data_IF_734041376098
#
_entry.id   IF_734041376098
#
_cell.length_a   1.000
_cell.length_b   1.000
_cell.length_c   1.000
_cell.angle_alpha   90.00
_cell.angle_beta   90.00
_cell.angle_gamma   90.00
#
_symmetry.space_group_name_H-M   'P 1'
#
loop_
_entity.id
_entity.type
_entity.pdbx_description
1 polymer ?
#
# COMPACT_ATOMS: atom_id res chain seq x y z
N UNK A 1 -22.69 -13.98 -4.10
CA UNK A 1 -22.23 -13.04 -4.72
C UNK A 1 -20.71 -11.94 -4.47
N UNK A 2 -20.66 -11.72 -5.33
CA UNK A 2 -19.04 -11.15 -5.47
C UNK A 2 -18.83 -9.44 -5.10
N UNK A 3 -20.24 -8.77 -4.38
CA UNK A 3 -20.84 -7.46 -4.12
C UNK A 3 -21.66 -6.74 -5.28
N UNK A 4 -22.12 -5.99 -4.90
CA UNK A 4 -23.16 -5.00 -4.91
C UNK A 4 -22.83 -3.48 -6.03
N UNK A 5 -21.40 -3.56 -5.77
CA UNK A 5 -20.40 -2.82 -6.30
C UNK A 5 -19.02 -2.99 -7.31
N UNK A 6 -18.82 -2.44 -7.95
CA UNK A 6 -17.31 -2.89 -8.22
C UNK A 6 -16.58 -2.50 -7.24
N UNK A 7 -16.24 -1.68 -6.91
CA UNK A 7 -15.48 -1.44 -5.45
C UNK A 7 -15.56 -2.86 -4.30
N UNK A 8 -16.76 -2.89 -3.91
CA UNK A 8 -16.99 -4.01 -3.17
C UNK A 8 -16.61 -5.35 -3.43
N UNK A 9 -16.50 -5.89 -4.75
CA UNK A 9 -15.91 -6.26 -5.22
C UNK A 9 -14.40 -6.92 -5.47
N UNK A 10 -13.89 -5.77 -5.60
CA UNK A 10 -12.43 -5.10 -5.94
C UNK A 10 -12.19 -5.38 -4.23
N UNK A 11 -12.67 -4.87 -3.32
CA UNK A 11 -12.20 -4.91 -1.83
C UNK A 11 -12.56 -6.14 -1.36
N UNK A 12 -13.36 -6.69 -1.97
CA UNK A 12 -13.13 -8.50 -1.28
C UNK A 12 -12.04 -9.61 -1.84
N UNK A 13 -11.80 -8.99 -2.98
CA UNK A 13 -10.56 -9.74 -3.64
C UNK A 13 -9.20 -9.41 -3.75
N UNK A 14 -9.00 -8.31 -3.31
CA UNK A 14 -8.30 -8.15 -2.37
C UNK A 14 -7.93 -8.03 -1.24
N UNK A 15 -8.88 -8.08 -0.13
CA UNK A 15 -8.35 -8.78 1.13
C UNK A 15 -8.59 -10.15 1.19
N UNK A 16 -9.34 -11.01 0.12
CA UNK A 16 -8.54 -12.39 0.66
C UNK A 16 -7.75 -12.60 0.24
N UNK A 17 -7.09 -12.06 -0.86
CA UNK A 17 -5.38 -11.91 -1.44
C UNK A 17 -4.93 -11.65 -0.28
N UNK A 18 -4.61 -10.82 0.60
CA UNK A 18 -3.54 -10.08 0.98
C UNK A 18 -4.17 -11.00 2.63
N UNK A 19 -5.43 -11.57 3.04
CA UNK A 19 -5.15 -12.44 4.35
C UNK A 19 -5.18 -14.02 4.34
N UNK A 20 -4.98 -14.56 2.33
CA UNK A 20 -4.41 -15.44 2.52
C UNK A 20 -3.17 -15.76 2.27
N UNK A 21 -2.85 -14.86 1.30
CA UNK A 21 -1.29 -14.41 0.71
C UNK A 21 -0.29 -13.75 1.79
N UNK A 22 -0.36 -13.22 2.39
CA UNK A 22 0.74 -12.96 3.28
C UNK A 22 1.01 -13.91 4.38
N UNK A 23 -0.27 -14.43 5.26
CA UNK A 23 0.61 -15.35 6.06
C UNK A 23 0.84 -16.86 5.13
N UNK A 24 0.55 -17.23 3.97
CA UNK A 24 1.10 -18.36 2.89
C UNK A 24 2.50 -17.72 2.99
N UNK A 25 3.21 -16.26 2.06
CA UNK A 25 4.10 -16.43 1.90
C UNK A 25 5.15 -16.43 3.10
N UNK A 26 4.63 -15.79 4.42
CA UNK A 26 5.09 -16.05 5.81
C UNK A 26 5.56 -17.43 6.22
N UNK A 27 4.26 -18.25 6.22
CA UNK A 27 5.17 -19.68 6.55
C UNK A 27 5.86 -20.32 5.51
N UNK A 28 6.21 -20.00 4.16
CA UNK A 28 6.63 -20.67 3.10
C UNK A 28 8.47 -19.66 3.59
N UNK A 29 8.20 -18.39 4.19
CA UNK A 29 9.68 -17.88 4.33
C UNK A 29 9.71 -18.50 5.75
N UNK A 30 9.43 -18.50 6.50
CA UNK A 30 10.07 -19.33 8.01
C UNK A 30 10.21 -20.90 7.71
N UNK A 31 9.69 -21.07 6.41
CA UNK A 31 10.40 -22.96 6.46
C UNK A 31 11.47 -23.18 5.69
N UNK A 32 11.14 -22.15 4.07
CA UNK A 32 12.62 -22.21 3.62
C UNK A 32 13.89 -21.13 4.05
N UNK A 33 13.86 -20.24 4.91
CA UNK A 33 14.66 -19.31 5.31
C UNK A 33 15.52 -19.58 6.24
N UNK A 34 17.08 -19.73 6.17
CA UNK A 34 17.54 -20.30 7.11
C UNK A 34 18.24 -19.15 8.03
N UNK A 35 19.11 -19.24 8.93
CA UNK A 35 18.96 -18.67 10.92
C UNK A 35 19.58 -17.44 9.80
N UNK A 36 21.22 -17.95 8.87
CA UNK A 36 21.71 -16.88 8.05
C UNK A 36 21.01 -15.94 7.16
N UNK A 37 20.15 -16.30 6.97
CA UNK A 37 19.42 -15.40 5.87
C UNK A 37 18.30 -14.43 6.80
N UNK A 38 17.87 -14.65 7.90
CA UNK A 38 17.39 -13.59 9.23
C UNK A 38 18.31 -12.42 9.62
N UNK A 39 19.36 -13.44 9.72
CA UNK A 39 20.28 -12.37 10.00
C UNK A 39 20.92 -11.09 8.99
N UNK A 40 20.84 -11.99 7.88
CA UNK A 40 21.29 -10.88 6.97
C UNK A 40 20.31 -9.94 6.46
N UNK A 41 18.84 -10.17 6.23
CA UNK A 41 18.19 -9.60 6.70
C UNK A 41 17.97 -8.10 6.71
N UNK A 42 18.01 -8.50 8.62
CA UNK A 42 18.35 -7.59 9.92
C UNK A 42 19.17 -6.41 9.54
N UNK A 43 20.43 -7.33 9.24
CA UNK A 43 22.13 -6.22 8.84
C UNK A 43 21.54 -5.36 8.11
N UNK A 44 21.12 -5.94 6.81
CA UNK A 44 20.57 -4.94 5.35
C UNK A 44 19.75 -4.04 5.61
N UNK A 45 18.78 -4.46 6.41
CA UNK A 45 17.91 -3.19 7.39
C UNK A 45 18.72 -1.99 7.68
N UNK A 46 19.83 -2.41 8.37
CA UNK A 46 20.48 -1.10 8.61
C UNK A 46 21.96 -0.83 8.44
N UNK A 47 21.72 -1.14 7.07
CA UNK A 47 22.66 -1.02 5.82
C UNK A 47 23.97 -1.82 6.24
N UNK A 48 24.40 -2.52 7.17
CA UNK A 48 25.26 -3.38 7.18
C UNK A 48 25.62 -4.72 6.28
N UNK A 49 26.22 -4.86 5.56
CA UNK A 49 26.13 -5.89 4.18
C UNK A 49 27.71 -6.47 3.55
N UNK A 50 27.71 -7.36 3.36
CA UNK A 50 28.67 -7.60 2.24
C UNK A 50 28.05 -7.35 1.31
N UNK A 51 29.39 -6.78 0.31
CA UNK A 51 28.99 -5.60 -0.96
C UNK A 51 28.68 -7.03 -2.05
N UNK A 52 28.68 -7.87 -2.92
CA UNK A 52 28.85 -8.27 -4.12
C UNK A 52 30.21 -7.96 -5.02
N UNK A 53 30.86 -7.29 -4.77
CA UNK A 53 32.06 -6.86 -5.18
C UNK A 53 32.99 -6.75 -4.27
N UNK A 54 34.22 -7.33 -3.55
CA UNK A 54 35.80 -7.53 -3.33
C UNK A 54 35.65 -5.98 -2.20
N UNK A 55 34.95 -5.53 -1.63
CA UNK A 55 35.64 -4.26 -0.47
C UNK A 55 34.75 -4.57 0.73
N UNK A 56 35.85 -4.36 1.58
CA UNK A 56 35.25 -5.08 3.28
C UNK A 56 33.69 -4.03 3.50
N UNK A 57 33.39 -5.23 4.51
CA UNK A 57 32.26 -4.84 5.40
C UNK A 57 32.13 -3.48 5.77
N UNK A 58 30.93 -2.54 5.16
CA UNK A 58 30.86 -1.01 5.50
C UNK A 58 29.54 -0.60 5.40
N UNK A 59 29.18 0.54 5.78
CA UNK A 59 27.63 0.77 5.77
C UNK A 59 27.39 1.33 4.19
N UNK A 60 26.57 0.50 3.22
CA UNK A 60 26.10 0.85 2.31
C UNK A 60 25.04 1.40 2.33
N UNK A 61 24.87 2.54 2.05
CA UNK A 61 23.57 3.31 1.56
C UNK A 61 22.84 2.81 -0.23
N UNK A 62 24.53 2.70 -0.73
CA UNK A 62 24.41 2.67 -2.33
C UNK A 62 24.41 1.51 -2.63
N UNK A 63 23.62 0.27 -2.97
CA UNK A 63 23.90 -0.64 -3.92
C UNK A 63 24.98 -0.88 -4.96
N UNK A 64 26.37 -1.00 -5.13
CA UNK A 64 27.16 -1.15 -5.72
C UNK A 64 26.81 -1.84 -6.73
N UNK A 65 26.74 -1.68 -8.31
CA UNK A 65 26.48 -2.40 -9.30
C UNK A 65 25.19 -1.64 -10.06
N UNK A 66 24.91 -0.80 -9.18
CA UNK A 66 23.68 0.22 -9.39
C UNK A 66 23.66 1.06 -9.84
N UNK A 67 23.64 1.70 -11.39
CA UNK A 67 23.49 3.61 -10.99
C UNK A 67 22.68 3.79 -10.95
N UNK A 68 23.29 5.08 -10.45
CA UNK A 68 22.38 6.14 -9.58
C UNK A 68 20.89 6.82 -10.67
N UNK A 69 20.89 6.53 -11.67
CA UNK A 69 19.73 7.00 -13.19
C UNK A 69 19.07 5.40 -12.70
N UNK A 70 19.13 4.48 -12.15
CA UNK A 70 18.75 2.89 -11.54
C UNK A 70 17.89 3.09 -10.68
N UNK A 71 18.80 3.43 -9.89
CA UNK A 71 17.93 3.72 -8.15
C UNK A 71 17.46 4.50 -8.30
N UNK A 72 17.26 6.02 -8.84
CA UNK A 72 16.16 7.05 -9.00
C UNK A 72 15.27 6.43 -9.89
N UNK A 73 15.17 5.78 -10.62
CA UNK A 73 14.30 5.50 -11.65
C UNK A 73 13.38 4.44 -10.51
N UNK A 74 13.79 3.35 -9.91
CA UNK A 74 13.48 2.41 -9.10
C UNK A 74 12.61 3.00 -7.86
N UNK A 75 13.29 4.24 -7.32
CA UNK A 75 12.93 5.27 -6.10
C UNK A 75 11.91 5.68 -6.78
N UNK A 76 11.93 6.71 -7.33
CA UNK A 76 10.28 7.25 -8.02
C UNK A 76 8.78 6.51 -8.85
N UNK A 77 9.39 4.68 -9.10
CA UNK A 77 8.42 4.07 -8.89
C UNK A 77 8.04 3.46 -7.92
N UNK A 78 8.58 3.16 -7.23
CA UNK A 78 8.32 2.59 -5.78
C UNK A 78 7.67 3.39 -5.00
N UNK A 79 7.89 4.82 -5.39
CA UNK A 79 6.50 6.33 -4.78
C UNK A 79 5.71 5.56 -5.14
N UNK A 80 4.30 6.59 -4.32
CA UNK A 80 3.40 7.07 -4.92
C UNK A 80 3.31 7.42 -6.25
N UNK A 81 3.50 6.78 -7.12
CA UNK A 81 3.05 7.05 -9.09
C UNK A 81 1.71 7.66 -8.89
N UNK A 82 1.20 8.88 -9.60
CA UNK A 82 0.50 9.44 -9.78
C UNK A 82 -1.22 8.35 -9.96
N UNK A 83 -0.92 7.53 -10.23
CA UNK A 83 -1.96 6.10 -10.85
C UNK A 83 -2.52 5.92 -8.90
N UNK A 84 -2.07 5.76 -7.86
CA UNK A 84 -1.69 5.66 -6.59
C UNK A 84 -2.67 6.54 -6.33
N UNK A 85 -2.24 7.80 -5.94
CA UNK A 85 -2.79 8.95 -5.72
C UNK A 85 -3.96 9.34 -6.06
N UNK A 86 -4.88 8.51 -7.04
CA UNK A 86 -5.68 8.58 -7.85
C UNK A 86 -7.44 7.50 -7.52
N UNK A 87 -6.33 6.52 -7.36
CA UNK A 87 -6.90 5.07 -6.77
C UNK A 87 -7.21 5.38 -4.76
N UNK A 88 -6.29 5.97 -4.53
CA UNK A 88 -6.53 6.42 -3.33
C UNK A 88 -7.92 7.48 -2.82
N UNK A 89 -7.83 8.00 -3.57
CA UNK A 89 -8.69 9.83 -4.00
C UNK A 89 -10.27 8.25 -4.01
N UNK A 90 -10.07 7.87 -4.98
CA UNK A 90 -11.28 7.19 -5.24
C UNK A 90 -11.77 5.86 -4.06
N UNK A 91 -10.58 5.46 -3.54
CA UNK A 91 -11.24 4.70 -2.39
C UNK A 91 -11.32 5.06 -1.25
N UNK A 92 -11.17 6.47 -0.62
CA UNK A 92 -11.57 7.37 0.32
C UNK A 92 -13.28 7.84 -0.43
N UNK A 93 -13.66 8.12 -1.22
CA UNK A 93 -14.91 8.45 -1.35
C UNK A 93 -15.56 7.19 -1.66
N UNK A 94 -15.28 5.86 -2.18
CA UNK A 94 -16.09 4.85 -2.17
C UNK A 94 -16.69 4.68 -1.15
N UNK A 95 -15.37 4.50 0.26
CA UNK A 95 -15.94 4.01 1.48
C UNK A 95 -16.43 5.39 2.30
N UNK A 96 -16.98 6.25 1.93
CA UNK A 96 -17.41 7.59 2.34
C UNK A 96 -16.65 8.04 3.64
N UNK A 97 -15.85 7.90 3.42
CA UNK A 97 -14.70 9.08 4.02
C UNK A 97 -14.77 10.39 3.90
N UNK A 98 -14.93 11.50 5.15
CA UNK A 98 -15.15 12.70 5.05
C UNK A 98 -16.20 13.42 3.90
N UNK A 99 -16.08 14.00 2.79
CA UNK A 99 -16.68 14.60 1.84
C UNK A 99 -17.45 13.27 1.01
N UNK A 100 -17.01 12.36 0.97
CA UNK A 100 -17.04 11.02 0.37
C UNK A 100 -18.07 10.74 0.46
N UNK A 101 -18.75 10.61 1.64
CA UNK A 101 -20.03 10.06 2.20
C UNK A 101 -21.65 11.00 1.72
N UNK A 102 -20.92 11.78 0.86
CA UNK A 102 -22.17 12.63 -0.08
C UNK A 102 -22.25 12.38 -1.17
N UNK A 103 -21.11 12.03 -1.78
CA UNK A 103 -20.63 11.79 -2.78
C UNK A 103 -21.42 10.59 -3.62
N UNK A 104 -21.93 10.91 -4.96
CA UNK A 104 -22.32 9.72 -5.68
C UNK A 104 -21.32 8.50 -5.85
N UNK A 105 -21.80 6.98 -5.12
CA UNK A 105 -21.01 5.82 -5.26
C UNK A 105 -21.16 5.26 -6.96
N UNK A 106 -20.09 4.82 -7.65
CA UNK A 106 -19.99 3.95 -8.35
C UNK A 106 -20.63 3.08 -8.82
N UNK A 107 -21.50 2.98 -9.43
CA UNK A 107 -22.78 2.01 -9.82
C UNK A 107 -21.64 1.32 -10.99
N UNK A 108 -21.97 -0.88 -10.38
CA UNK A 108 -21.59 -1.57 -11.79
C UNK A 108 -21.67 -1.31 -12.83
N UNK A 109 -20.93 -1.64 -13.79
CA UNK A 109 -21.23 -1.50 -15.24
C UNK A 109 -22.73 -2.21 -16.23
N UNK A 110 -23.07 -4.10 -15.13
CA UNK A 110 -24.11 -4.38 -15.06
C UNK A 110 -25.13 -3.86 -14.54
N UNK A 111 -25.40 -2.61 -13.79
CA UNK A 111 -26.91 -2.25 -13.24
C UNK A 111 -27.45 -0.87 -14.27
N UNK A 112 -28.15 -1.03 -14.70
CA UNK A 112 -29.32 -0.24 -15.44
C UNK A 112 -29.89 0.83 -14.06
N UNK A 113 -29.29 1.61 -14.04
CA UNK A 113 -29.60 2.65 -13.32
C UNK A 113 -29.47 3.98 -14.37
N UNK A 114 -30.83 4.83 -14.18
CA UNK A 114 -30.56 5.94 -15.27
C UNK A 114 -29.35 6.97 -14.75
N UNK A 115 -28.92 7.27 -15.87
CA UNK A 115 -28.04 8.79 -16.03
C UNK A 115 -28.06 9.53 -14.37
N UNK A 116 -27.62 9.30 -13.70
CA UNK A 116 -27.94 10.18 -12.83
C UNK A 116 -26.43 11.43 -13.24
N UNK A 117 -27.45 12.91 -13.31
CA UNK A 117 -26.76 14.14 -13.36
C UNK A 117 -25.29 14.18 -12.78
N UNK A 118 -24.44 14.51 -13.06
CA UNK A 118 -23.23 14.43 -12.06
C UNK A 118 -23.32 16.01 -11.74
N UNK A 119 -23.35 15.96 -10.23
CA UNK A 119 -23.69 17.45 -9.81
C UNK A 119 -22.20 18.05 -9.57
N UNK A 120 -21.64 18.75 -10.97
CA UNK A 120 -20.23 19.72 -10.92
C UNK A 120 -20.59 20.75 -9.53
N UNK A 121 -21.21 20.82 -9.09
CA UNK A 121 -21.39 22.07 -7.79
C UNK A 121 -20.88 21.16 -6.42
N UNK A 122 -19.58 21.60 -5.75
CA UNK A 122 -19.23 20.48 -5.01
C UNK A 122 -20.37 21.56 -3.92
N UNK A 123 -20.45 20.88 -2.26
CA UNK A 123 -20.75 21.32 -0.81
C UNK A 123 -19.92 22.05 -0.39
N UNK A 124 -19.83 23.49 0.46
CA UNK A 124 -19.12 23.86 1.04
C UNK A 124 -18.30 22.93 2.29
N UNK A 125 -17.94 22.90 2.77
CA UNK A 125 -17.13 22.47 3.82
C UNK A 125 -18.06 23.56 5.43
N UNK A 126 -18.56 22.88 6.48
CA UNK A 126 -19.04 23.82 7.91
C UNK A 126 -17.88 23.31 8.58
N UNK A 127 -17.05 25.06 9.03
CA UNK A 127 -16.54 24.83 9.81
C UNK A 127 -16.72 24.83 11.52
N UNK A 128 -17.88 24.20 11.74
CA UNK A 128 -18.41 24.05 13.12
C UNK A 128 -17.43 23.05 13.66
N UNK A 129 -17.07 23.01 15.44
CA UNK A 129 -16.28 22.09 16.07
C UNK A 129 -16.32 21.21 16.00
N UNK A 130 -17.84 21.02 15.34
CA UNK A 130 -18.49 19.46 14.93
C UNK A 130 -17.78 18.66 13.60
N UNK A 131 -17.61 19.98 13.01
CA UNK A 131 -17.66 19.01 11.59
C UNK A 131 -15.62 19.11 12.23
N UNK A 132 -14.57 20.05 12.48
CA UNK A 132 -13.49 19.94 12.88
C UNK A 132 -13.32 18.23 13.48
N UNK A 133 -14.17 18.11 14.49
CA UNK A 133 -13.73 16.61 15.38
C UNK A 133 -13.87 15.53 14.45
N UNK A 134 -14.91 15.82 13.59
CA UNK A 134 -15.75 14.50 12.67
C UNK A 134 -14.15 14.46 11.68
N UNK A 135 -13.80 15.60 10.96
CA UNK A 135 -12.75 15.09 10.42
C UNK A 135 -11.64 14.89 11.17
N UNK A 136 -10.78 15.26 11.73
CA UNK A 136 -9.66 14.49 12.88
C UNK A 136 -10.07 13.27 13.04
N UNK A 137 -11.19 12.79 13.86
CA UNK A 137 -11.60 11.19 13.82
C UNK A 137 -11.13 10.29 12.05
N UNK A 138 -11.39 11.13 11.13
CA UNK A 138 -11.42 10.27 9.89
C UNK A 138 -10.06 10.30 9.60
N UNK A 139 -9.36 11.71 9.50
CA UNK A 139 -7.97 11.48 9.50
C UNK A 139 -6.87 10.75 10.29
N UNK A 140 -7.45 10.48 11.59
CA UNK A 140 -6.71 9.48 12.02
C UNK A 140 -6.43 7.90 11.62
N UNK A 141 -8.07 7.64 10.91
CA UNK A 141 -8.00 6.39 10.94
C UNK A 141 -7.93 6.39 9.49
N UNK A 142 -7.91 7.71 8.66
CA UNK A 142 -7.36 6.87 7.14
C UNK A 142 -5.65 6.79 7.52
N UNK A 143 -5.21 7.81 8.60
CA UNK A 143 -3.43 8.08 8.62
C UNK A 143 -3.36 6.22 9.34
N UNK A 144 -3.73 6.10 9.67
CA UNK A 144 -3.46 4.93 10.45
C UNK A 144 -3.66 3.14 9.17
N UNK A 145 -4.83 3.71 8.54
CA UNK A 145 -5.33 2.45 7.83
C UNK A 145 -3.69 2.89 6.77
N UNK A 146 -3.00 4.15 6.18
CA UNK A 146 -2.10 4.03 5.83
C UNK A 146 -1.01 3.26 5.94
N UNK A 147 -0.89 3.54 7.44
CA UNK A 147 0.81 3.32 8.35
C UNK A 147 0.37 2.05 8.07
N UNK A 148 -0.54 0.99 8.45
CA UNK A 148 -0.68 -0.31 8.82
C UNK A 148 -0.52 -1.05 7.34
N UNK A 149 -1.56 -0.53 6.72
CA UNK A 149 -1.93 -1.60 5.50
C UNK A 149 -0.26 -1.30 4.63
N UNK A 150 -0.33 -0.25 3.40
CA UNK A 150 0.45 0.02 2.49
C UNK A 150 1.77 0.38 3.31
N UNK A 151 2.38 1.30 4.60
CA UNK A 151 4.03 1.00 4.76
C UNK A 151 3.96 -0.41 5.58
N UNK A 152 3.91 -0.51 6.55
CA UNK A 152 3.99 -1.75 7.24
C UNK A 152 3.90 -2.83 6.43
N UNK A 153 3.10 -3.15 5.82
CA UNK A 153 2.39 -4.52 5.50
C UNK A 153 3.69 -4.57 3.82
N UNK A 154 3.40 -3.53 3.10
CA UNK A 154 3.83 -3.37 2.00
C UNK A 154 5.64 -3.91 2.53
N UNK A 155 6.56 -3.06 3.46
CA UNK A 155 7.71 -3.36 4.37
C UNK A 155 7.84 -4.78 4.69
N UNK A 156 6.49 -5.39 4.90
CA UNK A 156 6.85 -6.86 5.40
C UNK A 156 7.55 -7.87 4.35
N UNK A 157 6.06 -7.52 3.35
CA UNK A 157 5.82 -8.66 2.31
C UNK A 157 6.90 -8.30 1.61
N UNK A 158 7.63 -7.31 1.07
CA UNK A 158 8.91 -7.37 0.25
C UNK A 158 9.82 -8.12 1.16
N UNK A 159 10.07 -7.51 2.54
CA UNK A 159 11.13 -8.55 3.27
C UNK A 159 10.93 -9.56 2.99
N UNK A 160 10.00 -10.44 3.06
CA UNK A 160 9.94 -12.06 3.41
C UNK A 160 10.34 -12.31 1.84
N UNK A 161 9.68 -11.46 1.18
CA UNK A 161 10.09 -11.79 -0.87
C UNK A 161 11.84 -11.86 -0.65
N UNK A 162 12.38 -11.05 -0.79
CA UNK A 162 13.73 -10.83 -0.45
C UNK A 162 14.42 -12.06 0.08
N UNK A 163 13.80 -11.96 1.41
CA UNK A 163 14.59 -13.72 1.72
C UNK A 163 14.21 -15.00 1.17
N UNK A 164 13.22 -15.11 0.90
CA UNK A 164 13.04 -16.23 0.12
C UNK A 164 13.83 -16.44 -1.50
N UNK A 165 14.21 -14.97 -1.97
CA UNK A 165 14.36 -14.84 -2.85
C UNK A 165 16.28 -15.22 -2.70
N UNK A 166 16.86 -14.46 -1.09
CA UNK A 166 17.50 -15.18 -0.99
C UNK A 166 18.15 -16.47 -0.87
N UNK A 167 17.41 -16.99 -0.12
CA UNK A 167 17.45 -18.14 0.12
C UNK A 167 17.24 -19.58 -0.63
N UNK A 168 16.55 -19.53 -2.02
CA UNK A 168 16.78 -20.08 -3.07
C UNK A 168 17.66 -20.51 -3.85
#
# INVERSE_FOLDING_TARGET
SLGKTVYGMMERITKTVLLIGTPFIFVLTVILASKSGWVALAKGFVGIGESLATQPSGYLFFPIGISFAAFLAAFAYAGAGGNLNLTQSIYVKEKGYGMGKYSQRMVGLFRKKSPQSLKLEGTECDFSDQSINRFQRWWRLVSAEHLIVFWLMGLVTMALLMLLSYSS
#
